data_IF_752312068448
#
_entry.id   IF_752312068448
#
_cell.length_a   1.000
_cell.length_b   1.000
_cell.length_c   1.000
_cell.angle_alpha   90.00
_cell.angle_beta   90.00
_cell.angle_gamma   90.00
#
_symmetry.space_group_name_H-M   'P 1'
#
loop_
_entity.id
_entity.type
_entity.pdbx_description
1 polymer ?
#
# COMPACT_ATOMS: atom_id res chain seq x y z
N UNK A 1 19.78 0.51 -7.66
CA UNK A 1 20.85 1.06 -7.18
C UNK A 1 20.48 1.46 -5.70
N UNK A 2 19.33 1.18 -4.71
CA UNK A 2 19.26 1.20 -3.56
C UNK A 2 20.08 0.97 -2.66
N UNK A 3 20.51 -0.57 -2.80
CA UNK A 3 21.31 -1.32 -2.18
C UNK A 3 22.75 -0.41 -1.50
N UNK A 4 23.10 -0.54 -2.83
CA UNK A 4 24.66 0.21 -2.93
C UNK A 4 24.63 1.67 -2.26
N UNK A 5 23.74 2.11 -2.21
CA UNK A 5 23.73 3.41 -1.21
C UNK A 5 23.38 2.99 -0.15
N UNK A 6 22.86 2.06 0.24
CA UNK A 6 22.80 1.67 2.48
C UNK A 6 24.01 1.11 2.72
N UNK A 7 25.35 0.76 1.99
CA UNK A 7 26.01 -0.02 1.89
C UNK A 7 26.63 0.80 2.18
N UNK A 8 27.06 1.81 1.06
CA UNK A 8 27.68 2.91 1.30
C UNK A 8 27.68 4.42 2.44
N UNK A 9 26.29 4.10 2.84
CA UNK A 9 26.59 4.97 4.12
C UNK A 9 26.48 4.43 5.13
N UNK A 10 26.34 2.88 5.24
CA UNK A 10 26.73 2.25 6.86
C UNK A 10 28.77 2.00 6.50
N UNK A 11 28.84 2.18 5.55
CA UNK A 11 30.24 2.19 5.52
C UNK A 11 31.11 3.42 6.00
N UNK A 12 30.33 4.64 5.70
CA UNK A 12 31.04 5.94 6.16
C UNK A 12 30.67 6.22 7.21
N UNK A 13 29.79 5.70 8.55
CA UNK A 13 29.24 5.85 9.41
C UNK A 13 30.25 5.17 10.20
N UNK A 14 30.58 4.35 9.93
CA UNK A 14 31.42 3.00 10.85
C UNK A 14 32.94 3.90 10.81
N UNK A 15 33.56 4.34 9.69
CA UNK A 15 34.71 5.23 9.62
C UNK A 15 34.76 6.56 10.51
N UNK A 16 33.36 7.11 10.32
CA UNK A 16 33.68 8.55 11.42
C UNK A 16 33.45 8.02 12.91
N UNK A 17 33.13 6.92 13.36
CA UNK A 17 32.46 6.61 14.82
C UNK A 17 34.39 6.34 15.23
N UNK A 18 35.30 5.68 14.26
CA UNK A 18 36.57 5.59 14.83
C UNK A 18 37.35 6.26 15.20
N UNK A 19 37.11 7.59 14.35
CA UNK A 19 38.14 9.29 14.35
C UNK A 19 37.97 9.78 15.70
N UNK A 20 36.68 9.41 16.34
CA UNK A 20 36.16 10.53 17.56
C UNK A 20 36.77 9.77 18.72
N UNK A 21 37.09 8.47 18.76
CA UNK A 21 37.87 7.38 19.61
C UNK A 21 39.45 7.67 19.86
N UNK A 22 40.24 8.23 18.88
CA UNK A 22 41.89 8.33 18.57
C UNK A 22 41.83 10.12 19.55
N UNK A 23 41.20 10.83 19.27
CA UNK A 23 41.12 12.13 20.47
C UNK A 23 40.93 12.23 21.41
N UNK A 24 40.64 11.22 21.93
CA UNK A 24 40.45 11.09 23.49
C UNK A 24 41.56 10.48 24.43
N UNK A 25 42.68 10.05 24.01
CA UNK A 25 43.61 9.46 24.82
C UNK A 25 45.60 10.24 24.90
N UNK A 26 45.05 11.48 24.57
CA UNK A 26 46.32 12.73 24.74
C UNK A 26 45.76 14.13 25.74
N UNK A 27 45.39 13.24 26.98
CA UNK A 27 45.67 14.60 27.68
C UNK A 27 45.52 14.43 29.32
N UNK A 28 46.79 13.97 29.85
CA UNK A 28 47.42 14.22 31.32
C UNK A 28 48.86 14.23 30.60
N UNK A 29 49.54 14.82 31.05
CA UNK A 29 50.09 15.40 32.41
C UNK A 29 51.30 16.39 32.39
N UNK A 30 51.77 17.13 33.68
CA UNK A 30 52.24 18.03 33.88
C UNK A 30 52.25 19.44 34.36
N UNK A 31 52.23 19.74 35.72
CA UNK A 31 52.64 20.49 36.15
C UNK A 31 53.91 20.44 37.10
N UNK A 32 55.16 21.53 37.19
CA UNK A 32 55.53 22.15 38.45
C UNK A 32 56.95 22.80 37.82
N UNK A 33 57.44 24.18 38.91
CA UNK A 33 58.48 24.75 38.74
C UNK A 33 58.39 26.09 38.63
N UNK A 34 58.62 26.37 40.27
CA UNK A 34 59.11 27.83 40.21
C UNK A 34 59.35 28.40 41.90
N UNK A 35 60.51 27.57 42.67
CA UNK A 35 61.79 28.43 42.77
C UNK A 35 61.62 29.46 43.95
N UNK A 36 62.57 29.18 45.10
CA UNK A 36 63.89 30.02 45.73
C UNK A 36 64.57 29.84 47.05
N UNK A 37 65.70 29.72 46.50
CA UNK A 37 66.17 30.12 48.54
C UNK A 37 65.95 30.69 49.39
N UNK A 38 66.14 30.77 50.83
CA UNK A 38 66.98 31.00 51.85
C UNK A 38 67.44 30.36 52.66
N UNK A 39 68.84 30.83 53.16
CA UNK A 39 69.74 30.35 54.35
C UNK A 39 69.20 30.47 55.54
N UNK A 40 69.93 29.38 56.52
CA UNK A 40 70.69 29.78 57.81
C UNK A 40 69.87 29.43 59.25
N UNK A 41 69.97 28.95 60.16
CA UNK A 41 70.18 28.68 61.78
C UNK A 41 69.27 27.89 62.61
N UNK A 42 69.54 27.09 63.52
CA UNK A 42 68.65 26.23 64.39
C UNK A 42 68.72 27.41 65.72
N UNK A 43 67.84 27.31 66.88
CA UNK A 43 67.89 25.90 67.32
C UNK A 43 66.12 25.44 68.11
N UNK A 44 65.24 24.97 67.25
CA UNK A 44 63.94 24.96 68.06
C UNK A 44 63.08 23.53 67.83
N UNK A 45 64.04 22.12 68.72
CA UNK A 45 64.18 20.90 68.06
C UNK A 45 62.77 19.94 68.51
N UNK A 46 62.21 20.51 69.76
CA UNK A 46 61.30 19.74 71.08
C UNK A 46 60.28 19.92 71.08
N UNK A 47 59.58 21.31 70.83
CA UNK A 47 58.26 21.46 70.35
C UNK A 47 57.52 21.48 68.86
N UNK A 48 58.76 21.54 68.01
CA UNK A 48 58.08 21.49 67.01
C UNK A 48 57.88 19.74 66.64
N UNK A 49 58.99 19.23 67.21
CA UNK A 49 58.65 17.48 66.98
C UNK A 49 57.57 16.88 67.57
N UNK A 50 56.59 17.76 68.37
CA UNK A 50 55.42 17.09 69.03
C UNK A 50 54.19 17.63 67.78
N UNK A 51 54.77 18.86 67.78
CA UNK A 51 52.89 19.13 66.79
C UNK A 51 53.51 18.29 65.49
N UNK A 52 54.87 18.59 64.94
CA UNK A 52 55.03 17.70 63.86
C UNK A 52 54.44 15.65 63.36
N UNK A 53 54.78 15.10 65.07
CA UNK A 53 54.12 14.29 65.11
C UNK A 53 52.46 14.12 65.53
N UNK A 54 51.60 15.23 65.77
CA UNK A 54 50.47 15.19 66.06
C UNK A 54 50.19 15.69 64.41
N UNK A 55 50.45 16.67 63.72
CA UNK A 55 49.97 16.82 62.38
C UNK A 55 50.25 15.21 61.43
N UNK A 56 51.59 14.85 61.37
CA UNK A 56 51.83 13.45 60.49
C UNK A 56 50.92 12.34 60.85
N UNK A 57 50.30 12.40 62.30
CA UNK A 57 49.31 11.03 62.61
C UNK A 57 48.23 11.68 61.97
N UNK A 58 47.48 12.88 62.10
CA UNK A 58 46.17 13.63 61.23
C UNK A 58 46.53 13.62 59.73
N UNK A 59 47.48 13.20 59.55
CA UNK A 59 47.62 13.56 58.32
C UNK A 59 47.61 11.12 57.53
N UNK A 60 47.91 10.92 58.37
CA UNK A 60 47.93 9.31 58.10
C UNK A 60 46.91 8.98 57.92
N UNK A 61 46.37 9.28 59.18
CA UNK A 61 44.70 8.83 59.75
C UNK A 61 43.50 9.28 58.36
N UNK A 62 43.91 10.63 57.86
CA UNK A 62 43.08 11.38 56.47
C UNK A 62 43.58 10.42 55.38
N UNK A 63 44.76 10.18 55.32
CA UNK A 63 45.12 9.16 53.90
C UNK A 63 44.61 7.86 53.99
N UNK A 64 44.73 7.15 55.20
CA UNK A 64 44.01 5.86 55.68
C UNK A 64 42.27 6.31 54.98
N UNK A 65 42.01 6.72 55.68
CA UNK A 65 40.01 6.90 55.41
C UNK A 65 39.90 7.33 53.85
N UNK A 66 40.57 8.24 53.57
CA UNK A 66 40.70 8.48 51.68
C UNK A 66 41.10 7.38 51.25
N UNK A 67 41.85 6.21 51.41
CA UNK A 67 41.66 5.42 51.18
C UNK A 67 40.68 4.16 51.03
N UNK A 68 40.29 4.31 52.73
CA UNK A 68 38.78 3.19 52.47
C UNK A 68 37.60 3.63 51.91
N UNK A 69 37.89 4.93 51.80
CA UNK A 69 36.71 5.61 50.80
C UNK A 69 36.93 5.16 49.43
N UNK A 70 38.13 5.10 48.82
CA UNK A 70 38.42 4.80 47.32
C UNK A 70 37.72 3.52 46.80
N UNK A 71 38.32 2.79 47.72
CA UNK A 71 38.40 1.39 48.03
C UNK A 71 36.39 0.89 48.23
N UNK A 72 35.57 1.59 48.54
CA UNK A 72 34.17 1.45 48.74
C UNK A 72 33.52 1.62 47.38
N UNK A 73 34.24 2.98 47.36
CA UNK A 73 33.60 3.58 45.54
C UNK A 73 34.17 2.52 44.70
N UNK A 74 35.06 1.37 44.39
CA UNK A 74 35.31 0.35 43.82
C UNK A 74 34.60 -0.71 44.26
N UNK A 75 34.19 -0.73 44.79
CA UNK A 75 33.47 -2.08 45.56
C UNK A 75 32.15 -1.86 44.58
N UNK A 76 31.52 -0.39 44.93
CA UNK A 76 29.94 -0.47 44.51
C UNK A 76 29.82 -0.26 43.08
N UNK A 77 30.81 0.31 42.55
CA UNK A 77 30.96 0.58 40.87
C UNK A 77 31.18 -0.86 40.51
N UNK A 78 31.79 -2.02 40.66
CA UNK A 78 31.84 -3.34 40.59
C UNK A 78 30.57 -3.91 40.78
N UNK A 79 30.24 -3.98 41.98
CA UNK A 79 28.76 -4.19 42.20
C UNK A 79 27.62 -3.53 41.12
N UNK A 80 27.92 -2.30 40.54
CA UNK A 80 26.41 -1.59 39.50
C UNK A 80 27.21 -2.37 38.44
N UNK A 81 28.14 -1.96 38.10
CA UNK A 81 29.18 -3.05 36.55
C UNK A 81 28.35 -4.49 36.47
N UNK A 82 28.03 -5.19 37.58
CA UNK A 82 27.94 -6.71 37.58
C UNK A 82 25.86 -6.77 37.39
N UNK A 83 25.45 -5.65 38.21
CA UNK A 83 23.84 -5.78 37.90
C UNK A 83 23.81 -5.19 36.58
N UNK A 84 24.49 -4.77 35.84
CA UNK A 84 24.14 -4.05 34.28
C UNK A 84 24.79 -5.40 33.79
N UNK A 85 25.41 -5.75 33.93
CA UNK A 85 25.85 -7.02 32.91
C UNK A 85 24.64 -7.92 33.21
N UNK A 86 24.44 -8.27 34.40
CA UNK A 86 23.48 -9.27 34.68
C UNK A 86 21.79 -9.21 33.52
N UNK A 87 21.47 -7.67 33.86
CA UNK A 87 20.83 -6.93 33.26
C UNK A 87 20.42 -7.14 31.77
N UNK A 88 21.84 -6.55 30.97
CA UNK A 88 21.99 -7.05 29.70
C UNK A 88 22.30 -8.68 29.01
N UNK A 89 22.49 -9.28 30.16
CA UNK A 89 22.21 -10.70 30.04
C UNK A 89 20.75 -11.88 29.55
N UNK A 90 19.67 -10.22 30.72
CA UNK A 90 18.22 -10.79 30.54
C UNK A 90 17.66 -10.22 29.20
N UNK A 91 18.45 -9.06 28.83
CA UNK A 91 17.68 -8.49 27.69
C UNK A 91 17.82 -9.65 26.57
N UNK A 92 19.64 -9.80 26.35
CA UNK A 92 20.02 -10.44 25.33
C UNK A 92 18.76 -12.21 25.05
N UNK A 93 18.23 -12.67 26.44
CA UNK A 93 17.73 -13.34 26.20
C UNK A 93 16.93 -13.34 25.49
N UNK A 94 16.05 -11.96 25.94
CA UNK A 94 14.43 -11.79 25.58
C UNK A 94 14.57 -11.45 24.13
N UNK A 95 15.34 -10.80 23.41
CA UNK A 95 15.85 -9.83 22.32
C UNK A 95 16.04 -11.55 21.28
N UNK A 96 16.30 -12.87 21.88
CA UNK A 96 16.39 -14.16 21.21
C UNK A 96 15.14 -14.88 20.98
N UNK A 97 14.10 -14.69 21.91
CA UNK A 97 13.33 -15.70 22.40
C UNK A 97 12.15 -14.88 21.08
N UNK A 98 12.43 -13.51 21.17
CA UNK A 98 11.24 -12.47 20.26
C UNK A 98 11.81 -13.21 18.72
N UNK A 99 13.20 -12.84 18.46
CA UNK A 99 13.72 -13.78 17.38
C UNK A 99 13.27 -14.73 17.14
N UNK A 100 13.66 -15.46 17.56
CA UNK A 100 13.02 -17.04 17.48
C UNK A 100 11.33 -17.29 16.90
N UNK A 101 10.60 -16.52 17.81
CA UNK A 101 8.87 -16.50 17.22
C UNK A 101 9.01 -15.90 16.04
N UNK A 102 10.02 -14.95 16.28
CA UNK A 102 9.39 -13.94 14.27
C UNK A 102 10.10 -14.92 13.39
N UNK A 103 11.35 -15.74 13.36
CA UNK A 103 11.74 -16.78 12.36
C UNK A 103 10.37 -17.41 12.17
N UNK A 104 9.77 -18.29 13.25
CA UNK A 104 8.49 -19.04 13.08
C UNK A 104 7.60 -18.54 12.17
N UNK A 105 6.96 -16.81 12.44
CA UNK A 105 6.15 -16.57 11.71
C UNK A 105 6.54 -16.57 10.61
N UNK A 106 7.46 -15.95 9.96
CA UNK A 106 8.33 -15.79 8.46
C UNK A 106 8.09 -16.93 7.90
N UNK A 107 8.69 -18.44 8.63
CA UNK A 107 8.26 -19.37 8.18
C UNK A 107 7.03 -20.20 8.04
N UNK A 108 5.99 -19.85 8.87
CA UNK A 108 4.71 -20.23 8.93
C UNK A 108 4.09 -19.31 7.39
N UNK A 109 4.31 -18.07 7.39
CA UNK A 109 3.95 -17.11 6.61
C UNK A 109 4.24 -17.50 5.13
N UNK A 110 5.91 -18.20 4.77
CA UNK A 110 6.13 -18.45 3.89
C UNK A 110 5.49 -19.81 2.79
N UNK A 111 5.37 -20.65 3.91
CA UNK A 111 4.08 -22.04 3.59
C UNK A 111 3.35 -22.03 3.55
N UNK A 112 2.27 -20.55 3.70
CA UNK A 112 0.80 -19.99 3.53
C UNK A 112 0.59 -19.79 1.99
N UNK A 113 1.76 -18.88 1.80
CA UNK A 113 2.25 -18.26 0.55
C UNK A 113 2.53 -19.14 -0.72
N UNK A 114 3.42 -20.03 -0.59
CA UNK A 114 3.56 -21.34 -1.08
C UNK A 114 2.05 -21.94 -1.58
N UNK A 115 1.34 -22.37 -0.61
CA UNK A 115 -0.04 -23.23 -0.25
C UNK A 115 -0.67 -22.21 -1.67
N UNK A 116 -0.98 -21.45 -1.03
CA UNK A 116 -2.27 -20.12 -1.93
C UNK A 116 -1.44 -19.78 -3.21
N UNK A 117 0.03 -19.81 -4.28
CA UNK A 117 0.08 -19.66 -5.21
C UNK A 117 0.07 -20.79 -5.85
N UNK A 118 -0.13 -22.19 -5.01
CA UNK A 118 -0.54 -23.42 -5.85
C UNK A 118 -1.86 -23.36 -5.75
N UNK A 119 -2.70 -23.22 -4.96
CA UNK A 119 -4.01 -22.89 -5.42
C UNK A 119 -4.34 -21.65 -6.38
N UNK A 120 -3.97 -20.81 -6.45
CA UNK A 120 -4.46 -20.25 -7.69
C UNK A 120 -3.78 -20.35 -8.97
N UNK A 121 -2.34 -21.28 -9.04
CA UNK A 121 -2.07 -21.58 -10.39
C UNK A 121 -3.32 -22.74 -11.12
N UNK A 122 -3.75 -23.32 -9.73
CA UNK A 122 -4.48 -24.54 -10.34
C UNK A 122 -5.93 -23.98 -10.46
N UNK A 123 -6.58 -23.18 -9.70
CA UNK A 123 -7.59 -22.02 -9.98
C UNK A 123 -7.45 -21.38 -11.73
N UNK A 124 -6.19 -21.15 -11.80
CA UNK A 124 -5.82 -20.44 -13.40
C UNK A 124 -6.23 -21.33 -14.06
N UNK A 125 -5.54 -22.44 -14.10
CA UNK A 125 -5.58 -23.54 -15.34
C UNK A 125 -6.95 -24.02 -15.45
N UNK A 126 -7.95 -24.04 -14.45
CA UNK A 126 -8.87 -24.60 -14.11
C UNK A 126 -9.93 -23.61 -15.17
N UNK A 127 -9.57 -22.20 -14.79
CA UNK A 127 -10.74 -21.18 -15.64
C UNK A 127 -10.18 -21.03 -17.45
N UNK A 128 -9.24 -21.47 -17.24
CA UNK A 128 -8.58 -21.27 -18.78
C UNK A 128 -9.27 -22.73 -19.73
N UNK A 129 -9.56 -23.93 -18.75
CA UNK A 129 -9.61 -25.43 -19.49
C UNK A 129 -11.48 -24.42 -19.76
N UNK A 130 -12.25 -24.34 -18.89
CA UNK A 130 -13.73 -23.29 -18.75
C UNK A 130 -13.37 -22.39 -19.95
N UNK A 131 -12.69 -21.78 -20.17
CA UNK A 131 -12.79 -20.55 -20.79
C UNK A 131 -12.67 -21.77 -22.42
N UNK A 132 -11.52 -22.60 -22.72
CA UNK A 132 -11.58 -23.53 -23.72
C UNK A 132 -12.86 -23.75 -24.52
N UNK A 133 -13.24 -24.54 -22.97
CA UNK A 133 -14.67 -25.64 -23.37
C UNK A 133 -15.86 -24.41 -24.04
N UNK A 134 -16.15 -23.17 -23.18
CA UNK A 134 -16.95 -22.18 -23.66
C UNK A 134 -16.44 -21.69 -25.28
N UNK A 135 -15.65 -21.94 -25.66
CA UNK A 135 -15.28 -21.09 -26.71
C UNK A 135 -15.19 -22.27 -27.95
N UNK A 136 -15.36 -23.57 -27.84
CA UNK A 136 -15.47 -24.79 -28.43
C UNK A 136 -17.18 -24.60 -28.44
N UNK A 137 -17.92 -24.88 -27.90
CA UNK A 137 -19.37 -24.43 -27.72
C UNK A 137 -19.99 -23.68 -28.12
N UNK A 138 -19.58 -22.05 -27.94
CA UNK A 138 -19.94 -20.96 -28.82
C UNK A 138 -19.56 -21.23 -30.67
N UNK A 139 -18.48 -22.10 -31.18
CA UNK A 139 -18.26 -22.40 -32.48
C UNK A 139 -19.19 -23.62 -32.87
N UNK A 140 -19.57 -24.31 -32.08
CA UNK A 140 -20.55 -25.95 -32.38
C UNK A 140 -21.93 -25.44 -32.63
N UNK A 141 -21.99 -23.90 -31.60
CA UNK A 141 -23.55 -23.13 -31.62
C UNK A 141 -23.68 -22.78 -32.81
N UNK A 142 -22.31 -22.12 -33.57
CA UNK A 142 -22.90 -21.61 -34.79
C UNK A 142 -22.87 -21.78 -36.07
N UNK A 143 -22.10 -23.36 -35.61
CA UNK A 143 -21.74 -24.45 -36.65
C UNK A 143 -23.28 -24.92 -36.93
N UNK A 144 -24.20 -25.26 -35.78
CA UNK A 144 -25.38 -25.98 -35.82
C UNK A 144 -26.30 -24.80 -36.29
N UNK A 145 -26.41 -23.87 -35.73
CA UNK A 145 -27.17 -22.43 -36.10
C UNK A 145 -26.62 -22.50 -38.01
N UNK A 146 -25.65 -22.27 -38.65
CA UNK A 146 -25.28 -22.04 -39.90
C UNK A 146 -26.11 -23.72 -40.59
N UNK A 147 -25.79 -24.82 -39.60
CA UNK A 147 -26.35 -26.37 -40.65
C UNK A 147 -27.66 -25.86 -40.85
N UNK A 148 -28.79 -25.69 -40.12
CA UNK A 148 -30.05 -25.46 -39.84
C UNK A 148 -30.66 -24.29 -40.70
N UNK A 149 -30.23 -22.72 -40.44
CA UNK A 149 -30.54 -22.16 -41.37
C UNK A 149 -30.16 -22.76 -43.17
N UNK A 150 -29.27 -23.37 -43.20
CA UNK A 150 -29.17 -24.01 -44.63
C UNK A 150 -30.22 -25.10 -45.25
N UNK A 151 -30.51 -25.80 -44.04
CA UNK A 151 -31.32 -26.66 -44.13
C UNK A 151 -32.79 -26.04 -44.75
N UNK A 152 -33.42 -24.78 -43.55
CA UNK A 152 -34.31 -23.98 -44.17
C UNK A 152 -34.63 -23.80 -45.64
N UNK A 153 -33.65 -23.60 -46.11
CA UNK A 153 -33.44 -22.64 -47.59
C UNK A 153 -33.46 -24.17 -47.99
N UNK A 154 -33.01 -25.07 -48.45
CA UNK A 154 -33.31 -26.09 -49.12
C UNK A 154 -34.56 -26.51 -48.83
N UNK A 155 -35.34 -26.47 -47.95
CA UNK A 155 -37.04 -26.92 -47.61
C UNK A 155 -37.76 -25.78 -48.64
N UNK A 156 -37.16 -24.46 -47.87
CA UNK A 156 -37.69 -23.54 -49.11
C UNK A 156 -38.04 -23.51 -50.92
N UNK A 157 -36.94 -24.00 -51.39
CA UNK A 157 -36.61 -24.40 -52.46
C UNK A 157 -37.23 -25.75 -53.21
N UNK A 158 -38.18 -26.22 -52.43
CA UNK A 158 -38.84 -27.90 -52.77
C UNK A 158 -40.56 -27.49 -52.71
N UNK A 159 -40.91 -26.46 -52.55
CA UNK A 159 -42.15 -26.05 -52.69
C UNK A 159 -42.96 -25.02 -54.01
N UNK A 160 -42.56 -25.92 -55.08
CA UNK A 160 -43.50 -25.17 -56.38
C UNK A 160 -44.75 -25.38 -56.08
N UNK A 161 -45.81 -24.38 -56.09
CA UNK A 161 -47.22 -23.97 -56.09
C UNK A 161 -48.29 -24.72 -54.96
N UNK A 162 -48.85 -23.25 -54.41
CA UNK A 162 -49.77 -22.79 -54.22
C UNK A 162 -50.11 -21.19 -54.26
N UNK A 163 -51.09 -20.98 -55.27
CA UNK A 163 -51.64 -19.37 -55.91
C UNK A 163 -53.23 -19.27 -55.17
N UNK A 164 -53.23 -18.47 -54.65
CA UNK A 164 -54.16 -17.77 -54.84
C UNK A 164 -55.15 -17.03 -53.52
N UNK A 165 -55.46 -15.68 -53.54
CA UNK A 165 -56.76 -15.45 -53.05
C UNK A 165 -55.91 -14.28 -51.27
N UNK A 166 -56.27 -13.29 -51.86
CA UNK A 166 -57.34 -11.73 -51.57
C UNK A 166 -57.66 -11.64 -50.35
N UNK A 167 -57.37 -10.52 -49.91
CA UNK A 167 -58.72 -9.76 -48.97
C UNK A 167 -57.65 -8.59 -48.55
N UNK A 168 -57.73 -7.49 -48.88
CA UNK A 168 -58.39 -6.06 -48.99
C UNK A 168 -58.25 -5.44 -47.37
N UNK A 169 -57.64 -4.29 -47.07
CA UNK A 169 -57.47 -3.06 -48.02
C UNK A 169 -57.47 -2.07 -47.20
N UNK A 170 -56.31 -0.60 -47.62
CA UNK A 170 -56.14 0.43 -47.36
C UNK A 170 -55.77 1.19 -45.38
N UNK A 171 -54.71 1.70 -45.35
CA UNK A 171 -55.03 3.23 -45.68
C UNK A 171 -53.73 4.00 -45.49
N UNK A 172 -53.48 4.62 -46.63
CA UNK A 172 -52.36 5.79 -46.44
C UNK A 172 -52.66 6.77 -45.91
N UNK A 173 -51.90 7.09 -44.85
CA UNK A 173 -51.68 9.08 -44.87
C UNK A 173 -50.54 9.69 -44.36
N UNK A 174 -49.39 10.77 -45.42
CA UNK A 174 -48.21 11.19 -44.97
C UNK A 174 -49.22 12.56 -44.58
N UNK A 175 -48.22 12.79 -43.58
CA UNK A 175 -47.74 14.37 -43.06
C UNK A 175 -46.85 14.27 -41.92
N UNK A 176 -45.69 14.88 -42.16
CA UNK A 176 -45.32 15.81 -42.20
C UNK A 176 -44.96 16.99 -40.98
N UNK A 177 -43.42 17.67 -40.59
CA UNK A 177 -43.48 18.92 -40.22
C UNK A 177 -42.62 19.11 -38.45
N UNK A 178 -42.54 19.54 -38.02
CA UNK A 178 -40.93 19.71 -37.16
C UNK A 178 -41.31 20.37 -36.07
N UNK A 179 -40.13 20.29 -34.88
CA UNK A 179 -39.85 20.79 -33.85
C UNK A 179 -39.18 20.23 -32.59
N UNK A 180 -37.76 20.66 -32.25
CA UNK A 180 -36.72 20.39 -31.68
C UNK A 180 -37.68 20.87 -30.17
N UNK A 181 -36.94 20.85 -28.78
CA UNK A 181 -35.86 19.86 -28.22
C UNK A 181 -36.43 18.90 -26.65
N UNK A 182 -35.98 17.91 -26.41
CA UNK A 182 -36.51 17.77 -24.92
C UNK A 182 -35.37 16.35 -24.52
N UNK A 183 -34.46 16.83 -23.97
CA UNK A 183 -33.32 16.03 -22.77
C UNK A 183 -34.06 15.37 -21.96
N UNK A 184 -33.88 13.96 -21.72
CA UNK A 184 -34.04 13.32 -20.83
C UNK A 184 -33.34 12.04 -21.21
N UNK A 185 -31.88 11.66 -20.83
CA UNK A 185 -32.07 10.38 -20.62
C UNK A 185 -32.87 9.77 -19.17
N UNK A 186 -33.45 8.65 -19.25
CA UNK A 186 -33.90 8.16 -17.73
C UNK A 186 -33.04 7.49 -17.64
N UNK A 187 -32.66 8.45 -16.10
CA UNK A 187 -31.65 7.78 -15.36
C UNK A 187 -32.70 7.55 -13.86
N UNK A 188 -33.21 6.42 -13.89
CA UNK A 188 -33.54 5.49 -12.59
C UNK A 188 -32.27 5.96 -11.03
N UNK A 189 -32.20 7.36 -10.39
CA UNK A 189 -31.59 7.63 -9.46
C UNK A 189 -32.77 7.02 -8.35
N UNK A 190 -31.91 5.73 -8.06
CA UNK A 190 -31.74 4.56 -6.72
C UNK A 190 -31.25 6.04 -6.00
N UNK A 191 -31.76 6.03 -5.17
CA UNK A 191 -30.67 7.10 -3.76
C UNK A 191 -29.82 7.01 -3.38
N UNK A 192 -28.48 6.67 -4.00
CA UNK A 192 -27.40 5.47 -3.71
C UNK A 192 -26.80 6.56 -3.06
N UNK A 193 -26.55 7.55 -3.07
CA UNK A 193 -25.54 8.79 -2.92
C UNK A 193 -24.25 8.70 -3.39
N UNK A 194 -24.39 8.64 -5.00
CA UNK A 194 -23.25 7.62 -6.00
C UNK A 194 -24.00 8.54 -7.22
N UNK A 195 -23.23 8.69 -8.18
CA UNK A 195 -23.73 9.24 -9.63
C UNK A 195 -22.41 9.10 -10.40
N UNK A 196 -22.99 8.31 -11.52
CA UNK A 196 -21.40 8.44 -12.80
C UNK A 196 -22.08 8.51 -13.99
N UNK A 197 -21.28 10.19 -14.16
CA UNK A 197 -20.89 10.78 -15.81
C UNK A 197 -19.85 10.15 -16.53
N UNK A 198 -20.72 10.36 -17.83
CA UNK A 198 -19.42 9.53 -19.01
C UNK A 198 -19.79 10.81 -19.66
N UNK A 199 -18.06 10.77 -20.48
CA UNK A 199 -17.52 11.55 -21.12
C UNK A 199 -18.61 11.73 -22.83
N UNK A 200 -18.68 12.58 -23.09
CA UNK A 200 -19.75 12.13 -24.76
C UNK A 200 -18.52 11.84 -25.36
N UNK A 201 -17.53 12.02 -25.84
CA UNK A 201 -16.32 11.08 -26.45
C UNK A 201 -15.89 10.24 -25.71
N UNK A 202 -16.21 9.21 -25.09
CA UNK A 202 -16.01 7.81 -24.45
C UNK A 202 -14.70 7.89 -23.97
N UNK A 203 -14.04 9.16 -23.45
CA UNK A 203 -12.86 8.96 -23.10
C UNK A 203 -12.05 8.48 -21.44
N UNK A 204 -13.64 8.91 -20.37
CA UNK A 204 -13.09 9.24 -19.41
C UNK A 204 -15.26 8.64 -18.75
N UNK A 205 -14.93 8.11 -17.60
CA UNK A 205 -16.25 8.74 -16.32
C UNK A 205 -15.71 9.31 -15.31
N UNK A 206 -16.60 9.92 -14.32
CA UNK A 206 -16.34 10.43 -13.51
C UNK A 206 -17.75 9.77 -12.81
N UNK A 207 -16.96 9.38 -11.50
CA UNK A 207 -17.77 8.74 -10.08
C UNK A 207 -18.15 9.86 -9.07
N UNK A 208 -19.14 10.37 -8.56
CA UNK A 208 -19.54 11.57 -7.75
C UNK A 208 -19.98 10.47 -6.37
N UNK A 209 -19.76 11.35 -5.25
CA UNK A 209 -20.23 11.10 -4.16
C UNK A 209 -21.09 12.32 -4.00
N UNK A 210 -22.25 11.85 -4.01
CA UNK A 210 -23.48 13.01 -3.84
C UNK A 210 -24.30 12.71 -2.35
N UNK A 211 -23.70 12.42 -1.77
CA UNK A 211 -24.01 12.02 -0.42
C UNK A 211 -23.61 13.26 0.33
N UNK A 212 -24.27 13.88 1.09
CA UNK A 212 -23.55 15.17 2.35
C UNK A 212 -22.34 14.52 3.38
N UNK A 213 -21.96 12.96 3.49
CA UNK A 213 -21.13 12.72 4.08
C UNK A 213 -19.98 11.81 3.16
N UNK A 214 -18.62 11.61 3.82
CA UNK A 214 -17.55 10.77 3.43
C UNK A 214 -17.63 9.66 2.89
N UNK A 215 -17.34 9.41 1.62
CA UNK A 215 -17.48 7.66 1.54
C UNK A 215 -15.97 6.93 1.48
N UNK A 216 -15.99 6.03 2.35
CA UNK A 216 -15.01 5.18 2.44
C UNK A 216 -15.07 4.27 1.41
N UNK A 217 -14.48 4.14 -0.27
CA UNK A 217 -14.39 3.56 -1.20
C UNK A 217 -13.55 2.15 -1.05
N UNK A 218 -12.87 1.94 0.21
CA UNK A 218 -11.59 1.08 0.29
C UNK A 218 -12.08 -0.19 0.12
N UNK A 219 -11.12 -0.88 -0.72
CA UNK A 219 -11.43 -2.23 -1.41
C UNK A 219 -12.54 -2.59 -2.24
N UNK A 220 -13.80 -1.41 -2.53
CA UNK A 220 -14.86 -1.14 -3.41
C UNK A 220 -14.46 -1.61 -4.99
N UNK A 221 -15.26 -2.24 -5.55
CA UNK A 221 -15.45 -2.97 -6.79
C UNK A 221 -16.03 -2.26 -7.56
N UNK A 222 -15.64 -1.54 -8.90
CA UNK A 222 -16.63 -0.47 -9.92
C UNK A 222 -16.43 -1.94 -11.42
N UNK A 223 -17.44 -1.91 -11.82
CA UNK A 223 -18.00 -3.08 -12.43
C UNK A 223 -18.13 -2.32 -13.87
N UNK A 224 -17.74 -2.05 -15.22
CA UNK A 224 -17.82 -1.87 -16.55
C UNK A 224 -18.31 -2.87 -17.43
N UNK A 225 -19.49 -3.31 -17.73
CA UNK A 225 -19.78 -3.75 -19.26
C UNK A 225 -19.97 -2.88 -20.40
N UNK A 226 -19.36 -3.02 -21.12
CA UNK A 226 -19.68 -2.29 -22.95
C UNK A 226 -20.31 -3.28 -23.92
N UNK A 227 -21.70 -3.07 -24.25
CA UNK A 227 -22.75 -4.01 -24.92
C UNK A 227 -22.96 -5.42 -24.01
N UNK A 228 -22.36 -5.95 -24.63
CA UNK A 228 -22.94 -7.59 -24.41
C UNK A 228 -21.49 -8.24 -23.64
N UNK A 229 -20.41 -7.29 -23.73
CA UNK A 229 -19.29 -8.25 -23.49
C UNK A 229 -18.82 -8.24 -22.19
N UNK A 230 -17.74 -9.42 -21.42
CA UNK A 230 -17.65 -9.41 -19.96
C UNK A 230 -17.22 -8.43 -19.44
N UNK A 231 -17.83 -8.35 -18.16
CA UNK A 231 -17.27 -7.03 -17.72
C UNK A 231 -16.09 -6.81 -17.08
N UNK A 232 -15.78 -5.36 -17.16
CA UNK A 232 -14.74 -5.42 -16.83
C UNK A 232 -14.50 -4.70 -15.03
N UNK A 233 -13.55 -5.18 -14.54
CA UNK A 233 -13.69 -4.93 -12.89
C UNK A 233 -12.33 -4.06 -12.65
N UNK A 234 -12.44 -2.99 -11.75
CA UNK A 234 -11.73 -2.19 -10.94
C UNK A 234 -11.73 -2.52 -9.40
N UNK A 235 -10.79 -2.42 -8.63
CA UNK A 235 -10.96 -2.62 -7.66
C UNK A 235 -10.05 -1.00 -6.89
N UNK A 236 -10.83 -0.53 -5.73
CA UNK A 236 -10.40 0.86 -4.94
C UNK A 236 -9.18 0.38 -4.03
N UNK A 237 -8.45 1.42 -3.92
CA UNK A 237 -7.14 0.96 -3.04
C UNK A 237 -7.88 1.27 -1.76
N UNK A 238 -7.44 0.41 -0.53
CA UNK A 238 -8.00 -0.15 1.02
C UNK A 238 -8.35 1.09 1.49
N UNK A 239 -7.18 2.29 1.22
CA UNK A 239 -7.38 3.96 2.25
C UNK A 239 -8.11 5.16 1.27
N UNK A 240 -8.78 4.03 0.00
CA UNK A 240 -9.48 5.31 -1.09
C UNK A 240 -10.59 6.11 -0.34
N UNK A 241 -10.72 7.42 -0.08
CA UNK A 241 -12.08 7.97 0.45
C UNK A 241 -12.11 9.17 -0.47
N UNK A 242 -13.55 9.07 -0.82
CA UNK A 242 -14.08 10.19 -2.04
C UNK A 242 -14.98 11.37 -0.87
N UNK A 243 -14.78 12.46 -0.75
CA UNK A 243 -15.85 13.43 0.22
C UNK A 243 -16.84 13.55 -0.32
N UNK A 244 -17.88 13.59 0.66
CA UNK A 244 -18.92 14.77 0.17
C UNK A 244 -19.16 15.65 -1.12
N UNK A 245 -19.82 15.54 -1.99
CA UNK A 245 -19.85 16.10 -3.23
C UNK A 245 -18.70 16.41 -3.86
N UNK A 246 -17.58 15.47 -3.53
CA UNK A 246 -16.18 15.50 -4.67
C UNK A 246 -16.86 14.44 -5.60
N UNK A 247 -15.76 14.27 -6.91
CA UNK A 247 -15.63 13.73 -7.98
C UNK A 247 -14.59 12.87 -8.38
N UNK A 248 -14.21 11.46 -8.96
CA UNK A 248 -13.31 11.25 -9.39
C UNK A 248 -13.20 10.48 -10.86
N UNK A 249 -12.28 11.25 -11.28
CA UNK A 249 -12.65 10.86 -13.01
C UNK A 249 -11.35 9.42 -12.89
N UNK A 250 -12.20 8.38 -13.94
CA UNK A 250 -11.61 7.03 -14.23
C UNK A 250 -11.43 7.46 -15.93
N UNK A 251 -10.11 7.06 -16.28
CA UNK A 251 -9.63 7.48 -17.35
C UNK A 251 -8.88 5.99 -17.83
N UNK A 252 -8.90 5.62 -19.23
CA UNK A 252 -8.27 4.97 -19.68
C UNK A 252 -6.75 5.15 -20.12
N UNK A 253 -6.48 4.15 -20.20
CA UNK A 253 -4.59 4.26 -20.54
C UNK A 253 -4.28 4.28 -21.79
N UNK A 254 -3.30 5.70 -22.11
CA UNK A 254 -3.26 6.11 -23.21
C UNK A 254 -4.10 7.30 -23.77
N UNK A 255 -5.25 7.70 -23.22
CA UNK A 255 -6.15 8.88 -23.43
C UNK A 255 -5.68 10.02 -22.68
N UNK A 256 -5.54 10.68 -23.34
CA UNK A 256 -5.42 12.33 -22.37
C UNK A 256 -3.81 12.97 -22.22
N UNK A 257 -3.42 13.72 -22.25
CA UNK A 257 -1.87 14.54 -22.04
C UNK A 257 -2.08 14.98 -20.60
N UNK A 258 -3.04 15.67 -19.86
CA UNK A 258 -3.50 16.15 -19.08
C UNK A 258 -4.15 15.71 -17.57
N UNK A 259 -3.52 14.42 -17.38
CA UNK A 259 -3.39 13.93 -15.69
C UNK A 259 -3.36 15.47 -14.70
N UNK A 260 -4.65 15.06 -13.84
CA UNK A 260 -4.41 15.66 -12.53
C UNK A 260 -3.77 14.66 -11.75
N UNK A 261 -3.50 14.64 -10.54
CA UNK A 261 -2.91 13.75 -9.34
C UNK A 261 -4.15 13.12 -9.28
N UNK A 262 -5.00 13.57 -9.06
CA UNK A 262 -6.36 13.39 -8.89
C UNK A 262 -7.34 11.71 -9.52
N UNK A 263 -6.53 11.87 -11.14
CA UNK A 263 -6.75 10.64 -11.61
C UNK A 263 -6.94 9.47 -11.32
N UNK A 264 -7.60 8.67 -11.39
CA UNK A 264 -7.50 7.21 -11.51
C UNK A 264 -7.38 6.42 -12.70
N UNK A 265 -6.31 5.67 -12.83
CA UNK A 265 -5.90 4.97 -14.21
C UNK A 265 -6.86 3.49 -13.72
N UNK A 266 -7.42 3.28 -15.56
CA UNK A 266 -7.87 1.98 -15.43
C UNK A 266 -7.16 1.25 -16.90
N UNK A 267 -6.33 0.40 -16.45
CA UNK A 267 -5.66 -0.02 -17.46
C UNK A 267 -5.94 -0.81 -18.51
N UNK A 268 -6.81 -1.68 -18.17
CA UNK A 268 -7.96 -2.24 -19.26
C UNK A 268 -9.30 -1.45 -19.83
N UNK A 269 -9.02 -0.58 -19.14
CA UNK A 269 -10.22 0.22 -20.20
C UNK A 269 -10.29 0.81 -21.24
N UNK A 270 -10.81 0.48 -22.49
CA UNK A 270 -10.57 0.91 -23.92
C UNK A 270 -11.59 2.25 -24.05
N UNK A 271 -11.11 3.20 -24.79
CA UNK A 271 -12.24 4.03 -25.14
C UNK A 271 -14.16 3.60 -25.93
N UNK A 272 -14.66 4.29 -25.28
CA UNK A 272 -15.79 4.01 -26.67
C UNK A 272 -16.00 5.02 -27.31
N UNK A 273 -17.19 4.33 -28.25
CA UNK A 273 -17.45 5.17 -29.35
C UNK A 273 -18.91 5.40 -29.53
N UNK A 274 -19.81 6.36 -29.53
CA UNK A 274 -21.73 6.65 -30.22
C UNK A 274 -21.62 5.48 -30.50
N UNK A 275 -22.89 5.02 -29.32
CA UNK A 275 -23.43 4.21 -29.55
C UNK A 275 -23.21 3.38 -28.69
N UNK A 276 -22.21 3.20 -28.37
CA UNK A 276 -21.93 2.14 -27.29
C UNK A 276 -22.50 1.82 -25.82
N UNK A 277 -23.52 0.80 -25.71
CA UNK A 277 -24.33 0.96 -24.38
C UNK A 277 -23.41 0.55 -23.29
N UNK A 278 -23.14 1.28 -21.95
CA UNK A 278 -22.30 0.94 -20.99
C UNK A 278 -23.00 0.67 -19.35
N UNK A 279 -22.78 -0.03 -18.97
CA UNK A 279 -23.30 -0.70 -17.58
C UNK A 279 -22.64 -0.49 -16.64
N UNK A 280 -22.92 0.01 -15.72
CA UNK A 280 -22.02 0.18 -14.47
C UNK A 280 -22.60 -0.29 -13.16
N UNK A 281 -21.85 -1.15 -12.05
CA UNK A 281 -22.05 -1.70 -11.10
C UNK A 281 -21.09 -1.36 -10.14
N UNK A 282 -21.43 -0.93 -8.91
CA UNK A 282 -20.73 -0.46 -8.08
C UNK A 282 -20.78 -1.08 -6.74
N UNK A 283 -19.72 -1.98 -6.29
CA UNK A 283 -20.17 -3.10 -4.95
C UNK A 283 -19.33 -2.35 -4.26
N UNK A 284 -20.06 -2.61 -2.32
CA UNK A 284 -19.07 -2.15 -1.54
C UNK A 284 -18.15 -3.45 -1.25
N UNK A 285 -17.02 -3.26 -0.48
CA UNK A 285 -16.33 -4.58 0.52
C UNK A 285 -17.11 -5.50 0.91
N UNK A 286 -18.54 -5.63 1.40
CA UNK A 286 -19.24 -6.97 1.98
C UNK A 286 -19.86 -6.86 0.58
N UNK A 287 -19.24 -7.23 -0.31
CA UNK A 287 -20.09 -7.16 -2.35
C UNK A 287 -21.91 -6.72 -2.32
N UNK A 288 -22.19 -5.79 -1.76
CA UNK A 288 -23.75 -5.55 -1.89
C UNK A 288 -23.98 -4.52 -2.99
N UNK A 289 -24.31 -4.47 -3.78
CA UNK A 289 -24.66 -3.41 -4.79
C UNK A 289 -24.71 -2.11 -4.36
N UNK A 290 -24.17 -1.05 -4.84
CA UNK A 290 -24.29 0.17 -4.30
C UNK A 290 -24.54 1.13 -5.34
N UNK A 291 -24.63 1.15 -6.17
CA UNK A 291 -24.94 1.82 -7.59
C UNK A 291 -24.92 1.26 -8.71
N UNK A 292 -26.04 1.04 -9.64
CA UNK A 292 -26.30 1.06 -10.90
C UNK A 292 -26.47 1.67 -11.81
N UNK A 293 -26.17 1.56 -13.48
CA UNK A 293 -26.45 2.76 -14.29
C UNK A 293 -26.19 1.95 -15.29
N UNK A 294 -27.50 2.29 -16.94
CA UNK A 294 -26.85 1.78 -18.04
C UNK A 294 -27.58 3.16 -18.65
N UNK A 295 -25.90 3.19 -19.56
CA UNK A 295 -25.87 4.52 -20.79
C UNK A 295 -25.84 4.02 -21.76
N UNK A 296 -26.47 4.81 -22.80
CA UNK A 296 -25.85 4.62 -24.05
C UNK A 296 -25.07 5.79 -24.63
N UNK A 297 -23.98 5.72 -25.03
CA UNK A 297 -22.76 7.25 -25.73
C UNK A 297 -23.61 7.19 -26.45
N UNK A 298 -23.96 8.89 -26.68
CA UNK A 298 -24.80 9.53 -27.52
C UNK A 298 -24.24 9.79 -29.28
#
# INVERSE_FOLDING_TARGET
MFVIAVVLFVWKWRQNINETKRNRLDQVDEGEGGQLMTSETAPVKDLERQEEKSKQGGEAEGEEEQKKEKQRREEEQKKEKQRREEELKKERTKIKEVHLLLMKEVEQKQTELWKKEKELKEAQRQLETQRTENRQLRTELQEEKTRREGAEREVEDTDPQSDSSEFHLASESQAGGPGEPLHTPHTQTSDSGFDIEVDQHGKYFRLRNTSAQDKQLGLWELYLQVNTKQPIKFTFKQSFILQAGESVRMCARGYGSNYSNTDLKWNHLKPWSSGDRLQFSLYSNTREIQHELCVTIP
#
